data_IF_867106404514
#
_entry.id   IF_867106404514
#
_cell.length_a   1.000
_cell.length_b   1.000
_cell.length_c   1.000
_cell.angle_alpha   90.00
_cell.angle_beta   90.00
_cell.angle_gamma   90.00
#
_symmetry.space_group_name_H-M   'P 1'
#
loop_
_entity.id
_entity.type
_entity.pdbx_description
1 polymer ?
#
# COMPACT_ATOMS: atom_id res chain seq x y z
N UNK A 1 24.37 41.15 8.37
CA UNK A 1 24.91 40.25 9.22
C UNK A 1 23.63 39.32 9.88
N UNK A 2 23.58 37.87 9.17
CA UNK A 2 22.30 36.89 9.73
C UNK A 2 21.34 36.31 8.37
N UNK A 3 22.38 36.36 7.03
CA UNK A 3 22.25 35.30 6.28
C UNK A 3 21.77 34.04 6.53
N UNK A 4 23.26 33.21 6.36
CA UNK A 4 23.76 31.77 6.62
C UNK A 4 22.69 31.39 7.65
N UNK A 5 22.70 31.84 8.55
CA UNK A 5 21.92 30.82 10.11
C UNK A 5 20.74 30.67 9.57
N UNK A 6 20.13 31.52 8.63
CA UNK A 6 18.71 31.35 8.51
C UNK A 6 17.80 30.04 7.20
N UNK A 7 19.70 29.95 6.48
CA UNK A 7 19.23 28.92 5.23
C UNK A 7 19.25 27.81 6.06
N UNK A 8 19.96 27.56 6.72
CA UNK A 8 20.93 26.48 7.59
C UNK A 8 19.43 25.80 8.75
N UNK A 9 18.65 26.86 9.42
CA UNK A 9 17.78 26.35 10.10
C UNK A 9 16.34 26.09 8.88
N UNK A 10 16.40 26.28 8.18
CA UNK A 10 15.76 26.02 7.36
C UNK A 10 15.33 24.71 6.44
N UNK A 11 17.14 24.49 6.37
CA UNK A 11 17.61 23.28 5.71
C UNK A 11 17.27 22.05 6.35
N UNK A 12 17.54 22.42 7.85
CA UNK A 12 17.03 21.66 8.79
C UNK A 12 15.75 20.89 8.87
N UNK A 13 15.30 21.91 9.08
CA UNK A 13 13.72 21.65 9.03
C UNK A 13 12.98 20.54 7.56
N UNK A 14 13.69 20.74 6.81
CA UNK A 14 13.09 20.47 5.63
C UNK A 14 13.71 18.60 5.95
N UNK A 15 14.79 18.94 6.47
CA UNK A 15 15.51 17.23 6.24
C UNK A 15 14.93 17.06 7.43
N UNK A 16 14.58 17.02 8.29
CA UNK A 16 13.26 16.01 9.54
C UNK A 16 11.90 15.82 9.32
N UNK A 17 11.60 16.29 8.74
CA UNK A 17 10.47 16.63 7.79
C UNK A 17 9.97 15.30 6.66
N UNK A 18 11.69 15.57 5.55
CA UNK A 18 11.66 13.93 5.13
C UNK A 18 11.83 12.91 5.79
N UNK A 19 12.70 12.80 7.04
CA UNK A 19 13.12 11.79 7.37
C UNK A 19 11.49 11.03 8.46
N UNK A 20 10.81 12.22 8.92
CA UNK A 20 9.84 11.77 9.18
C UNK A 20 8.52 11.07 8.57
N UNK A 21 8.53 11.39 6.70
CA UNK A 21 7.83 10.67 6.13
C UNK A 21 8.27 9.12 5.75
N UNK A 22 8.11 8.33 7.35
CA UNK A 22 8.32 7.22 7.99
C UNK A 22 8.73 6.15 6.69
N UNK A 23 10.03 5.22 6.27
CA UNK A 23 9.51 4.72 4.85
C UNK A 23 8.60 3.64 5.61
N UNK A 24 7.53 3.38 4.87
CA UNK A 24 6.48 2.26 4.46
C UNK A 24 6.83 0.74 4.86
N UNK A 25 7.52 0.56 5.98
CA UNK A 25 8.32 -1.04 5.88
C UNK A 25 7.17 -1.89 5.37
N UNK A 26 7.44 -2.44 4.22
CA UNK A 26 6.69 -3.46 4.09
C UNK A 26 6.82 -4.71 4.31
N UNK A 27 5.25 -4.56 5.23
CA UNK A 27 5.55 -6.17 6.40
C UNK A 27 5.11 -7.32 5.04
N UNK A 28 6.13 -8.14 5.73
CA UNK A 28 6.39 -9.50 5.12
C UNK A 28 5.05 -9.89 5.08
N UNK A 29 4.40 -10.64 3.33
CA UNK A 29 3.47 -10.99 2.98
C UNK A 29 2.83 -12.15 3.60
N UNK A 30 1.84 -12.10 4.78
CA UNK A 30 0.95 -13.02 5.41
C UNK A 30 0.89 -14.58 4.52
N UNK A 31 1.76 -15.01 3.45
CA UNK A 31 1.93 -16.29 2.94
C UNK A 31 1.22 -17.50 3.51
N UNK A 32 1.56 -17.46 4.62
CA UNK A 32 0.61 -18.86 5.46
C UNK A 32 -0.61 -18.81 4.95
N UNK A 33 -0.96 -17.72 5.48
CA UNK A 33 -2.80 -17.40 5.18
C UNK A 33 -3.41 -17.50 3.58
N UNK A 34 -1.97 -16.91 3.00
CA UNK A 34 -2.81 -16.57 1.81
C UNK A 34 -2.83 -17.52 0.53
N UNK A 35 -2.34 -18.86 1.30
CA UNK A 35 -2.11 -20.14 0.73
C UNK A 35 -2.86 -21.04 1.10
N UNK A 36 -3.29 -21.36 2.86
CA UNK A 36 -4.17 -21.60 2.91
C UNK A 36 -5.95 -20.92 2.43
N UNK A 37 -6.05 -19.89 1.75
CA UNK A 37 -7.26 -19.34 1.75
C UNK A 37 -7.20 -19.48 0.14
N UNK A 38 -6.17 -20.22 -0.56
CA UNK A 38 -6.05 -20.41 -1.73
C UNK A 38 -6.28 -18.77 -2.54
N UNK A 39 -6.01 -18.01 -2.38
CA UNK A 39 -6.07 -17.04 -2.58
C UNK A 39 -4.76 -16.79 -3.96
N UNK A 40 -4.07 -17.47 -4.41
CA UNK A 40 -3.22 -17.55 -5.50
C UNK A 40 -4.05 -18.23 -6.35
N UNK A 41 -5.27 -18.98 -6.65
CA UNK A 41 -5.97 -19.37 -7.55
C UNK A 41 -6.54 -18.42 -8.32
N UNK A 42 -7.00 -17.77 -8.08
CA UNK A 42 -7.81 -16.13 -8.84
C UNK A 42 -6.64 -15.31 -8.95
N UNK A 43 -5.85 -14.63 -8.02
CA UNK A 43 -5.07 -13.87 -7.60
C UNK A 43 -3.04 -13.92 -7.97
N UNK A 44 -2.50 -12.95 -8.22
CA UNK A 44 -0.76 -13.29 -8.44
C UNK A 44 -0.78 -12.00 -7.49
N UNK A 45 0.59 -12.08 -7.46
CA UNK A 45 1.53 -10.91 -6.76
C UNK A 45 1.36 -9.51 -7.51
N UNK A 46 2.33 -9.70 -8.38
CA UNK A 46 2.56 -8.32 -9.46
C UNK A 46 1.73 -8.47 -10.72
N UNK A 47 1.21 -9.74 -11.23
CA UNK A 47 0.53 -9.67 -12.50
C UNK A 47 -0.77 -10.08 -12.67
N UNK A 48 -1.95 -9.45 -13.54
CA UNK A 48 -3.25 -9.91 -13.49
C UNK A 48 -3.11 -11.60 -13.92
N UNK A 49 -3.82 -11.74 -13.36
CA UNK A 49 -4.76 -13.40 -13.99
C UNK A 49 -5.91 -13.33 -14.18
N UNK A 50 -6.60 -14.47 -13.16
CA UNK A 50 -8.42 -14.23 -13.32
C UNK A 50 -8.72 -13.07 -12.42
N UNK A 51 -8.23 -12.54 -11.44
CA UNK A 51 -8.00 -11.56 -10.90
C UNK A 51 -7.03 -10.15 -10.86
N UNK A 52 -7.06 -8.92 -10.21
CA UNK A 52 -6.09 -8.15 -10.12
C UNK A 52 -5.06 -8.42 -9.57
N UNK A 53 -4.09 -8.30 -9.54
CA UNK A 53 -2.76 -8.47 -8.86
C UNK A 53 -2.64 -8.09 -7.36
N UNK A 54 -2.17 -8.16 -6.53
CA UNK A 54 -1.95 -8.00 -4.99
C UNK A 54 -1.82 -6.36 -5.19
N UNK A 55 -0.41 -5.84 -6.06
CA UNK A 55 -0.02 -5.17 -6.42
C UNK A 55 -0.91 -4.01 -6.66
N UNK A 56 -1.78 -4.42 -7.99
CA UNK A 56 -2.50 -3.63 -8.53
C UNK A 56 -4.09 -3.36 -7.82
N UNK A 57 -3.94 -3.93 -6.80
CA UNK A 57 -5.12 -3.74 -5.55
C UNK A 57 -4.17 -2.97 -4.53
N UNK A 58 -3.20 -2.93 -4.40
CA UNK A 58 -2.47 -2.23 -3.33
C UNK A 58 -2.92 -0.48 -4.22
N UNK A 59 -1.94 -0.77 -5.07
CA UNK A 59 -1.91 0.45 -6.21
C UNK A 59 -3.79 1.45 -6.10
N UNK A 60 -4.50 0.94 -6.47
CA UNK A 60 -5.95 1.39 -6.13
C UNK A 60 -6.47 2.15 -5.27
N UNK A 61 -5.91 1.50 -4.12
CA UNK A 61 -6.53 1.85 -3.02
C UNK A 61 -5.63 2.04 -1.83
N UNK A 62 -4.40 2.56 -2.40
CA UNK A 62 -3.13 3.29 -1.83
C UNK A 62 -3.52 4.50 -1.08
N UNK A 63 -4.62 5.63 -2.00
CA UNK A 63 -4.59 7.05 -1.14
C UNK A 63 -6.12 6.81 -0.73
N UNK A 64 -7.13 5.86 -0.57
CA UNK A 64 -8.10 5.85 0.04
C UNK A 64 -8.17 5.25 1.19
N UNK A 65 -8.88 6.38 2.14
CA UNK A 65 -9.09 6.34 3.96
C UNK A 65 -9.56 4.56 3.59
N UNK A 66 -9.27 4.42 5.07
CA UNK A 66 -10.26 3.07 5.86
C UNK A 66 -10.31 1.77 4.63
N UNK A 67 -9.12 1.58 3.36
CA UNK A 67 -9.39 0.99 2.67
C UNK A 67 -9.10 -0.54 3.14
N UNK A 68 -9.12 -0.73 4.55
CA UNK A 68 -8.93 -2.07 5.03
C UNK A 68 -10.28 -2.43 4.99
N UNK A 69 -10.89 -1.94 5.93
CA UNK A 69 -12.63 -1.75 6.21
C UNK A 69 -13.48 -2.54 4.88
N UNK A 70 -13.04 -1.71 3.75
CA UNK A 70 -13.62 -1.51 2.34
C UNK A 70 -13.73 -3.38 1.95
N UNK A 71 -12.17 -3.29 2.02
CA UNK A 71 -11.30 -4.50 1.58
C UNK A 71 -12.02 -6.22 2.01
N UNK A 72 -11.83 -5.41 3.39
CA UNK A 72 -12.51 -6.80 4.31
C UNK A 72 -13.77 -6.86 3.85
N UNK A 73 -14.85 -6.07 3.82
CA UNK A 73 -16.26 -6.43 3.37
C UNK A 73 -16.52 -6.98 2.03
N UNK A 74 -15.75 -6.71 0.78
CA UNK A 74 -15.15 -7.57 -0.19
C UNK A 74 -15.29 -8.68 0.23
N UNK A 75 -13.81 -9.15 0.75
CA UNK A 75 -13.41 -10.47 0.84
C UNK A 75 -14.29 -11.54 1.47
N UNK A 76 -15.57 -10.45 2.57
CA UNK A 76 -16.52 -11.31 3.07
C UNK A 76 -17.54 -12.15 2.44
N UNK A 77 -18.24 -10.50 1.48
CA UNK A 77 -19.21 -10.81 0.77
C UNK A 77 -19.10 -11.48 -0.57
N UNK A 78 -17.93 -11.84 -1.24
CA UNK A 78 -17.36 -12.03 -2.50
C UNK A 78 -17.23 -9.97 -3.53
N UNK A 79 -16.65 -10.04 -4.49
CA UNK A 79 -16.54 -8.98 -5.34
C UNK A 79 -17.28 -9.76 -6.08
N UNK A 80 -18.07 -8.72 -7.15
CA UNK A 80 -18.11 -9.64 -8.45
C UNK A 80 -16.85 -8.93 -9.39
N UNK A 81 -16.48 -10.39 -9.90
CA UNK A 81 -15.50 -10.37 -10.65
C UNK A 81 -16.18 -9.39 -11.75
N UNK A 82 -15.28 -8.71 -12.71
CA UNK A 82 -14.91 -7.99 -14.07
C UNK A 82 -14.60 -9.42 -15.10
N UNK A 83 -15.91 -10.56 -15.19
CA UNK A 83 -15.79 -11.24 -15.99
C UNK A 83 -16.27 -10.51 -17.43
N UNK A 84 -14.75 -10.21 -18.69
CA UNK A 84 -15.20 -9.40 -19.85
C UNK A 84 -15.96 -10.63 -20.35
#
# INVERSE_FOLDING_TARGET
MNAPHLHYLTASTLALLLAASGAALAQSEPTALVDQQHCMFCHTRDAPFLAPSFQQIADRYRDVPHANVMLEHKLRLGGKAPLG
#
